data_IF_245657944543
#
_entry.id   IF_245657944543
#
_cell.length_a   1.000
_cell.length_b   1.000
_cell.length_c   1.000
_cell.angle_alpha   90.00
_cell.angle_beta   90.00
_cell.angle_gamma   90.00
#
_symmetry.space_group_name_H-M   'P 1'
#
loop_
_entity.id
_entity.type
_entity.pdbx_description
1 polymer ?
#
# COMPACT_ATOMS: atom_id res chain seq x y z
N UNK A 1 -10.79 10.87 1.16
CA UNK A 1 -10.80 10.52 -0.03
C UNK A 1 -10.11 9.79 -0.68
N UNK A 2 -10.64 8.92 -1.48
CA UNK A 2 -9.51 7.72 -1.63
C UNK A 2 -8.81 8.12 -2.92
N UNK A 3 -7.44 8.00 -2.82
CA UNK A 3 -6.81 7.93 -4.10
C UNK A 3 -7.42 7.52 -5.12
N UNK A 4 -7.75 7.75 -6.13
CA UNK A 4 -7.73 7.35 -7.87
C UNK A 4 -6.84 6.65 -8.29
N UNK A 5 -6.47 5.47 -8.46
CA UNK A 5 -5.71 5.31 -8.86
C UNK A 5 -5.59 5.49 -10.29
N UNK A 6 -5.00 6.02 -11.10
CA UNK A 6 -4.69 6.40 -12.19
C UNK A 6 -4.38 5.47 -13.10
N UNK A 7 -4.71 4.82 -14.36
CA UNK A 7 -4.65 4.13 -15.47
C UNK A 7 -2.96 4.17 -15.48
N UNK A 8 -2.48 2.92 -15.46
CA UNK A 8 -1.20 3.02 -15.45
C UNK A 8 -0.67 3.78 -17.06
N UNK A 9 -0.48 5.19 -16.93
CA UNK A 9 0.25 5.63 -17.67
C UNK A 9 1.26 4.78 -18.55
N UNK A 10 1.57 4.83 -19.95
CA UNK A 10 2.54 3.67 -20.83
C UNK A 10 3.91 4.56 -19.83
N UNK A 11 4.19 3.33 -19.27
CA UNK A 11 5.55 3.48 -18.62
C UNK A 11 6.54 3.66 -19.50
N UNK A 12 7.03 5.02 -18.99
CA UNK A 12 8.36 5.75 -19.36
C UNK A 12 9.08 4.52 -18.74
N UNK A 13 10.21 3.84 -19.32
CA UNK A 13 11.01 2.93 -18.44
C UNK A 13 11.74 3.90 -17.62
N UNK A 14 11.54 4.01 -16.59
CA UNK A 14 12.73 4.00 -15.18
C UNK A 14 14.08 4.24 -15.46
N UNK A 15 15.42 4.55 -15.29
CA UNK A 15 16.62 3.75 -14.95
C UNK A 15 16.54 3.22 -13.81
N UNK A 16 17.24 2.26 -13.92
CA UNK A 16 17.64 0.98 -12.76
C UNK A 16 18.39 2.13 -11.59
N UNK A 17 17.26 1.70 -10.54
CA UNK A 17 18.48 3.00 -8.80
C UNK A 17 18.10 1.51 -8.32
N UNK A 18 19.52 1.32 -7.89
CA UNK A 18 20.13 0.30 -6.51
C UNK A 18 19.04 1.01 -5.24
N UNK A 19 18.55 1.98 -5.26
CA UNK A 19 17.87 2.42 -3.87
C UNK A 19 16.49 1.80 -4.10
N UNK A 20 15.81 2.26 -4.95
CA UNK A 20 14.54 1.83 -5.71
C UNK A 20 14.16 -0.17 -5.48
N UNK A 21 15.56 -0.87 -5.95
CA UNK A 21 15.75 -1.69 -5.78
C UNK A 21 15.49 -2.82 -4.42
N UNK A 22 16.39 -1.81 -3.83
CA UNK A 22 16.48 -1.95 -2.25
C UNK A 22 15.22 -2.02 -1.76
N UNK A 23 14.89 -0.61 -1.81
CA UNK A 23 13.22 -0.19 -1.10
C UNK A 23 12.18 -1.37 -1.89
N UNK A 24 12.23 -2.36 -2.97
CA UNK A 24 11.08 -3.48 -2.91
C UNK A 24 11.54 -4.65 -2.09
N UNK A 25 12.58 -4.82 -1.76
CA UNK A 25 13.26 -6.15 -1.29
C UNK A 25 12.42 -5.82 -0.03
N UNK A 26 13.18 -4.86 0.72
CA UNK A 26 12.94 -4.48 2.30
C UNK A 26 11.31 -4.55 2.35
N UNK A 27 10.45 -3.93 1.31
CA UNK A 27 9.03 -4.27 1.25
C UNK A 27 8.25 -5.57 1.39
N UNK A 28 9.20 -6.13 0.24
CA UNK A 28 8.64 -7.35 0.35
C UNK A 28 9.29 -8.56 1.37
N UNK A 29 10.16 -8.04 2.28
CA UNK A 29 10.60 -8.82 3.63
C UNK A 29 9.36 -8.84 4.89
N UNK A 30 8.74 -7.72 4.91
CA UNK A 30 7.64 -7.54 6.15
C UNK A 30 6.22 -7.30 5.80
N UNK A 31 5.43 -7.78 6.39
CA UNK A 31 4.04 -7.64 6.41
C UNK A 31 3.32 -6.67 7.45
N UNK A 32 4.40 -5.80 7.59
CA UNK A 32 3.96 -4.73 9.05
C UNK A 32 3.64 -3.54 8.32
N UNK A 33 3.08 -3.91 6.87
CA UNK A 33 2.93 -2.68 6.19
C UNK A 33 3.59 -1.41 6.23
N UNK A 34 5.22 -1.14 5.93
CA UNK A 34 5.81 0.21 6.69
C UNK A 34 5.53 1.35 6.13
N UNK A 35 5.84 2.36 6.86
CA UNK A 35 5.79 3.96 6.03
C UNK A 35 6.95 4.30 5.43
N UNK A 36 7.42 5.83 5.01
CA UNK A 36 8.16 6.31 4.01
C UNK A 36 9.14 6.26 5.29
N UNK A 37 8.86 6.76 6.41
CA UNK A 37 10.11 6.65 7.48
C UNK A 37 10.54 5.69 8.29
N UNK A 38 9.95 4.45 7.76
CA UNK A 38 10.69 3.26 8.36
C UNK A 38 11.67 2.83 7.66
N UNK A 39 11.25 2.98 6.36
CA UNK A 39 12.22 3.15 4.87
C UNK A 39 13.35 3.66 4.78
N UNK A 40 13.12 5.11 5.21
CA UNK A 40 14.56 5.75 5.09
C UNK A 40 15.14 5.30 6.65
N UNK A 41 14.47 5.16 6.86
CA UNK A 41 15.59 4.58 8.44
C UNK A 41 16.62 3.60 8.26
N UNK A 42 15.70 2.59 7.36
CA UNK A 42 16.83 0.86 6.95
C UNK A 42 17.30 1.84 5.88
N UNK A 43 17.39 2.32 4.96
CA UNK A 43 18.19 2.75 3.82
C UNK A 43 19.00 3.63 3.94
N UNK A 44 19.20 4.68 5.03
CA UNK A 44 20.17 5.47 5.13
C UNK A 44 21.62 4.59 5.69
N UNK A 45 21.46 3.58 6.20
CA UNK A 45 22.58 2.64 6.57
C UNK A 45 23.53 2.25 5.35
N UNK A 46 22.70 1.65 4.26
CA UNK A 46 23.10 1.40 3.22
C UNK A 46 23.84 2.71 1.88
N UNK A 47 22.43 3.97 2.26
CA UNK A 47 22.94 4.72 1.56
C UNK A 47 22.73 5.54 2.35
N UNK A 48 24.06 6.62 2.81
CA UNK A 48 24.15 7.74 3.75
C UNK A 48 23.76 8.86 3.29
N UNK A 49 23.65 9.27 2.12
CA UNK A 49 23.48 10.30 0.79
C UNK A 49 22.24 10.33 0.96
N UNK A 50 21.46 9.50 1.12
CA UNK A 50 19.54 9.15 0.65
C UNK A 50 19.05 10.18 1.42
N UNK A 51 17.84 10.84 0.87
CA UNK A 51 17.09 12.10 1.67
C UNK A 51 15.80 11.46 1.29
N UNK A 52 14.85 12.02 2.20
CA UNK A 52 13.58 12.10 2.04
C UNK A 52 12.68 11.87 0.95
N UNK A 53 13.53 13.04 0.48
CA UNK A 53 12.65 13.21 -0.85
C UNK A 53 12.99 11.97 -2.12
N UNK A 54 14.20 11.76 -1.86
CA UNK A 54 14.52 10.10 -2.76
C UNK A 54 13.70 9.31 -2.66
N UNK A 55 13.29 9.00 -1.64
CA UNK A 55 12.34 7.52 -0.78
C UNK A 55 11.15 8.02 -0.81
N UNK A 56 10.28 9.34 -1.09
CA UNK A 56 9.00 9.53 -1.63
C UNK A 56 9.14 9.42 -3.28
N UNK A 57 10.33 10.42 -3.86
CA UNK A 57 10.41 9.84 -5.36
C UNK A 57 9.87 8.29 -5.65
N UNK A 58 10.93 7.21 -5.11
CA UNK A 58 11.22 6.20 -5.56
C UNK A 58 9.76 5.52 -5.38
N UNK A 59 9.10 5.34 -3.90
CA UNK A 59 7.94 5.09 -3.74
C UNK A 59 6.79 5.53 -4.82
N UNK A 60 6.92 6.70 -4.87
CA UNK A 60 5.71 7.13 -6.59
C UNK A 60 6.03 6.27 -7.53
N UNK A 61 7.15 5.66 -8.14
CA UNK A 61 7.78 5.45 -9.28
C UNK A 61 7.25 3.72 -8.62
N UNK A 62 7.48 3.05 -7.61
CA UNK A 62 7.06 1.86 -7.23
C UNK A 62 5.60 1.61 -7.85
N UNK A 63 4.96 2.68 -6.81
CA UNK A 63 3.71 3.19 -7.20
C UNK A 63 2.81 2.76 -8.99
N UNK A 64 3.32 3.67 -9.58
CA UNK A 64 3.13 3.91 -10.91
C UNK A 64 3.48 2.69 -11.53
N UNK A 65 4.77 1.75 -11.32
CA UNK A 65 5.18 0.54 -11.65
C UNK A 65 4.01 -0.76 -11.20
N UNK A 66 3.15 -0.44 -10.38
CA UNK A 66 2.53 -1.80 -10.13
C UNK A 66 2.93 -2.60 -8.85
N UNK A 67 4.11 -1.91 -8.72
CA UNK A 67 5.12 -2.81 -7.81
C UNK A 67 4.80 -3.04 -6.14
N UNK A 68 3.97 -2.11 -5.73
CA UNK A 68 3.45 -1.51 -4.30
C UNK A 68 2.72 -0.90 -4.56
N UNK A 69 1.14 -0.37 -3.28
CA UNK A 69 0.43 0.01 -3.33
C UNK A 69 0.25 0.92 -2.21
N UNK A 70 -0.39 1.74 -1.94
CA UNK A 70 -0.53 3.02 -0.64
C UNK A 70 -1.70 2.95 -0.09
N UNK A 71 -1.71 2.32 0.96
CA UNK A 71 -3.09 2.10 2.09
C UNK A 71 -2.94 3.70 2.97
N UNK A 72 -3.84 5.06 2.72
CA UNK A 72 -4.32 5.84 2.84
C UNK A 72 -4.19 6.17 4.55
N UNK A 73 -3.48 6.95 5.42
CA UNK A 73 -3.53 7.13 6.42
C UNK A 73 -3.16 8.59 6.83
N UNK A 74 -3.39 9.37 5.97
CA UNK A 74 -2.89 10.92 5.56
C UNK A 74 -1.64 11.02 5.56
N UNK A 75 -1.35 12.07 4.62
CA UNK A 75 -0.07 12.69 4.10
C UNK A 75 0.90 11.48 4.36
N UNK A 76 1.94 11.72 5.47
CA UNK A 76 3.51 11.44 5.53
C UNK A 76 3.28 9.39 6.26
N UNK A 77 2.11 9.71 6.89
CA UNK A 77 1.63 8.58 7.76
C UNK A 77 1.38 7.41 6.49
N UNK A 78 1.28 7.51 5.28
CA UNK A 78 0.62 6.28 4.50
C UNK A 78 1.59 5.61 4.82
N UNK A 79 0.80 3.91 4.67
CA UNK A 79 1.31 2.70 4.69
C UNK A 79 1.45 2.25 3.84
N UNK A 80 2.70 1.20 3.26
CA UNK A 80 3.02 0.55 1.84
C UNK A 80 2.61 -1.08 2.10
N UNK A 81 2.42 -1.36 0.67
CA UNK A 81 1.85 -2.80 0.65
C UNK A 81 2.52 -3.17 -1.01
N UNK A 82 3.52 -4.02 -0.59
CA UNK A 82 4.32 -5.08 -1.78
C UNK A 82 3.46 -6.21 -2.43
N UNK A 83 2.09 -6.66 -1.32
CA UNK A 83 1.65 -7.74 -1.60
C UNK A 83 0.43 -7.33 -3.11
N UNK A 84 0.68 -7.36 -4.48
CA UNK A 84 -0.22 -7.15 -5.38
C UNK A 84 -1.28 -8.05 -5.56
N UNK A 85 -1.18 -8.98 -5.30
CA UNK A 85 -2.57 -10.11 -5.03
C UNK A 85 -3.78 -9.04 -4.72
N UNK A 86 -4.98 -9.41 -5.01
CA UNK A 86 -5.98 -8.60 -4.65
C UNK A 86 -6.24 -9.19 -2.77
N UNK A 87 -6.29 -8.47 -2.16
CA UNK A 87 -6.65 -8.61 -0.56
C UNK A 87 -7.91 -7.66 -0.08
N UNK A 88 -8.29 -8.11 1.24
CA UNK A 88 -8.61 -7.12 2.42
C UNK A 88 -7.67 -6.78 3.16
N UNK A 89 -7.97 -5.60 3.97
CA UNK A 89 -6.98 -5.23 5.41
C UNK A 89 -8.25 -4.81 6.53
N UNK A 90 -7.46 -5.35 7.75
CA UNK A 90 -7.73 -5.55 9.02
C UNK A 90 -7.11 -4.01 9.43
N UNK A 91 -7.76 -3.08 9.88
CA UNK A 91 -6.89 -1.72 10.77
C UNK A 91 -7.49 -1.65 11.92
N UNK A 92 -6.58 -1.63 13.15
CA UNK A 92 -7.02 -1.93 13.91
C UNK A 92 -7.10 0.26 14.48
N UNK A 93 -7.71 0.45 15.14
CA UNK A 93 -8.43 1.48 15.14
C UNK A 93 -7.64 2.42 16.43
N UNK A 94 -6.59 1.85 17.20
CA UNK A 94 -6.11 1.70 18.53
C UNK A 94 -4.69 2.15 18.15
N UNK A 95 -4.32 0.60 17.74
CA UNK A 95 -2.60 1.19 17.67
C UNK A 95 -2.30 1.30 16.20
N UNK A 96 -3.06 1.33 15.47
CA UNK A 96 -2.75 1.85 14.10
C UNK A 96 -1.88 0.14 13.08
N UNK A 97 -2.03 -1.08 13.65
CA UNK A 97 -1.53 -2.04 12.86
C UNK A 97 -2.34 -2.59 11.57
N UNK A 98 -1.91 -2.90 11.23
CA UNK A 98 -2.53 -3.37 9.60
C UNK A 98 -2.37 -5.00 9.30
N UNK A 99 -3.40 -5.58 9.25
CA UNK A 99 -3.31 -6.80 8.62
C UNK A 99 -4.07 -7.25 7.54
N UNK A 100 -3.48 -8.32 6.77
CA UNK A 100 -4.08 -8.87 5.53
C UNK A 100 -5.18 -9.26 6.02
N UNK A 101 -6.38 -9.98 5.64
CA UNK A 101 -7.28 -10.71 5.54
C UNK A 101 -7.32 -11.85 4.40
N UNK A 102 -6.92 -13.16 5.49
CA UNK A 102 -6.83 -13.66 4.86
C UNK A 102 -8.06 -14.77 4.20
N UNK A 103 -8.58 -14.24 3.16
CA UNK A 103 -9.75 -15.15 2.45
C UNK A 103 -9.80 -13.95 0.77
N UNK A 104 -9.68 -14.77 0.09
CA UNK A 104 -9.94 -14.19 -1.42
C UNK A 104 -11.36 -13.12 -1.81
N UNK A 105 -10.94 -12.15 -1.69
CA UNK A 105 -12.16 -11.18 -2.17
C UNK A 105 -12.89 -11.59 -2.81
N UNK A 106 -14.34 -11.06 -2.22
CA UNK A 106 -16.00 -11.47 -3.22
C UNK A 106 -16.10 -10.83 -4.31
N UNK A 107 -15.91 -11.12 -5.16
CA UNK A 107 -16.66 -11.19 -6.60
C UNK A 107 -17.26 -10.18 -6.86
N UNK A 108 -18.39 -10.86 -6.36
CA UNK A 108 -19.76 -10.36 -6.30
C UNK A 108 -19.86 -9.34 -6.06
N UNK A 109 -19.12 -8.45 -5.39
CA UNK A 109 -19.56 -7.14 -4.87
C UNK A 109 -19.66 -5.83 -6.15
N UNK A 110 -18.71 -6.67 -6.91
CA UNK A 110 -18.18 -6.07 -8.28
C UNK A 110 -19.56 -5.46 -8.82
N UNK A 111 -20.32 -6.27 -9.01
CA UNK A 111 -21.89 -6.37 -9.33
C UNK A 111 -23.17 -5.68 -8.32
N UNK A 112 -22.62 -5.04 -7.36
CA UNK A 112 -23.22 -4.24 -6.96
C UNK A 112 -24.32 -3.06 -7.34
N UNK A 113 -22.95 -2.16 -7.88
CA UNK A 113 -23.58 -0.78 -8.74
C UNK A 113 -24.54 -1.32 -9.57
N UNK A 114 -25.54 -0.34 -9.66
CA UNK A 114 -26.95 -0.60 -10.91
C UNK A 114 -26.39 -0.69 -12.40
N UNK A 115 -26.59 -1.85 -12.71
CA UNK A 115 -26.39 -1.80 -14.29
C UNK A 115 -26.92 -0.71 -15.03
N UNK A 116 -28.31 0.02 -14.51
CA UNK A 116 -28.90 1.34 -15.14
C UNK A 116 -27.46 2.89 -15.12
N UNK A 117 -26.66 2.65 -14.11
CA UNK A 117 -25.35 3.45 -14.56
C UNK A 117 -24.93 3.53 -15.45
N UNK A 118 -24.80 1.76 -16.66
CA UNK A 118 -24.09 2.08 -17.57
C UNK A 118 -22.27 2.05 -16.93
N UNK A 119 -21.91 1.79 -15.85
CA UNK A 119 -20.70 1.45 -14.95
C UNK A 119 -20.37 0.29 -14.94
N UNK A 120 -18.70 0.12 -15.87
CA UNK A 120 -18.60 -1.52 -15.60
C UNK A 120 -17.21 -1.49 -14.50
N UNK A 121 -17.39 -2.00 -13.41
CA UNK A 121 -16.44 -2.24 -12.00
C UNK A 121 -15.74 -3.45 -12.85
N UNK A 122 -14.06 -3.34 -12.46
CA UNK A 122 -13.61 -3.80 -12.42
C UNK A 122 -12.37 -4.71 -11.11
N UNK A 123 -12.84 -3.88 -10.30
CA UNK A 123 -11.93 -4.09 -8.95
C UNK A 123 -12.75 -3.74 -7.66
N UNK A 124 -12.79 -3.97 -6.60
CA UNK A 124 -12.99 -2.77 -5.58
C UNK A 124 -12.13 -3.36 -4.49
N UNK A 125 -12.14 -2.63 -3.06
CA UNK A 125 -11.12 -2.65 -2.02
C UNK A 125 -11.68 -2.50 -0.96
N UNK A 126 -11.75 -3.22 0.27
CA UNK A 126 -12.10 -3.21 1.34
C UNK A 126 -11.57 -3.22 2.74
N UNK A 127 -11.45 -2.17 3.19
CA UNK A 127 -10.87 -2.07 4.73
C UNK A 127 -11.93 -2.03 5.95
N UNK A 128 -11.51 -2.66 6.83
CA UNK A 128 -12.40 -3.23 8.05
C UNK A 128 -11.37 -2.75 9.04
N UNK A 129 -12.13 -1.63 9.68
CA UNK A 129 -11.96 -0.77 10.89
C UNK A 129 -11.85 -1.27 12.46
N UNK A 130 -11.43 -1.41 13.52
CA UNK A 130 -11.93 -2.05 14.27
C UNK A 130 -10.64 -2.14 15.76
N UNK A 131 -10.47 -3.14 16.34
CA UNK A 131 -9.73 -3.55 17.29
C UNK A 131 -9.09 -4.63 17.49
N UNK A 132 -7.61 -4.87 17.03
CA UNK A 132 -6.70 -5.98 17.02
C UNK A 132 -6.88 -6.87 18.36
N UNK A 133 -6.47 -7.56 18.31
CA UNK A 133 -6.80 -8.99 19.08
C UNK A 133 -6.00 -8.49 20.67
N UNK A 134 -4.95 -7.83 20.52
CA UNK A 134 -4.11 -6.82 21.36
C UNK A 134 -5.18 -5.97 22.12
N UNK A 135 -5.75 -4.93 21.34
CA UNK A 135 -6.06 -4.00 21.77
C UNK A 135 -7.63 -4.08 22.51
N UNK A 136 -8.37 -5.35 21.92
CA UNK A 136 -9.69 -5.55 22.48
C UNK A 136 -9.66 -6.10 23.81
N UNK A 137 -8.00 -6.90 24.58
CA UNK A 137 -8.13 -7.16 25.72
C UNK A 137 -7.34 -6.32 26.80
N UNK A 138 -7.30 -5.25 26.19
CA UNK A 138 -7.26 -3.99 26.80
C UNK A 138 -8.07 -2.91 27.32
N UNK A 139 -8.99 -3.06 26.42
CA UNK A 139 -10.42 -2.16 26.40
C UNK A 139 -10.84 -2.62 27.48
#
# INVERSE_FOLDING_TARGET
>A
MKGFRKKPRKQTPYRRSRQRERMLELLLSTETHPTANWLYGRLRKEFPDLSMGTVYRNIGILVEQGLISRIAFGSTFDRLDARMTPHYHLICEKCDSIFDLDVPPDQSLNALPDKSLGFHVRRHEIEFYGLCSKCVKKA
#
